data_IF_358891911611
#
_entry.id   IF_358891911611
#
_cell.length_a   1.000
_cell.length_b   1.000
_cell.length_c   1.000
_cell.angle_alpha   90.00
_cell.angle_beta   90.00
_cell.angle_gamma   90.00
#
_symmetry.space_group_name_H-M   'P 1'
#
loop_
_entity.id
_entity.type
_entity.pdbx_description
1 polymer ?
#
# COMPACT_ATOMS: atom_id res chain seq x y z
N UNK A 1 1.76 -1.45 -8.20
CA UNK A 1 3.02 -1.16 -7.41
C UNK A 1 3.59 -2.74 -7.36
N UNK A 2 4.97 -2.45 -8.34
CA UNK A 2 5.91 -3.54 -8.05
C UNK A 2 6.57 -3.45 -6.76
N UNK A 3 5.61 -4.80 -5.79
CA UNK A 3 6.99 -4.78 -4.89
C UNK A 3 8.30 -5.70 -5.43
N UNK A 4 8.88 -5.22 -5.61
CA UNK A 4 10.39 -5.18 -5.87
C UNK A 4 11.06 -5.50 -4.50
N UNK A 5 11.36 -6.96 -3.72
CA UNK A 5 11.80 -7.19 -2.60
C UNK A 5 13.53 -6.68 -2.89
N UNK A 6 14.01 -5.61 -3.00
CA UNK A 6 15.35 -5.17 -2.80
C UNK A 6 15.78 -5.48 -1.74
N UNK A 7 16.00 -6.58 -1.06
CA UNK A 7 17.04 -6.76 -0.09
C UNK A 7 18.33 -6.95 -0.97
N UNK A 8 19.30 -6.20 -1.40
CA UNK A 8 20.13 -7.05 -1.30
C UNK A 8 21.18 -6.84 -0.09
N UNK A 9 21.17 -7.86 0.24
CA UNK A 9 22.18 -8.36 1.45
C UNK A 9 22.89 -9.06 0.55
N UNK A 10 24.35 -8.69 0.42
CA UNK A 10 25.80 -9.35 -0.07
C UNK A 10 26.09 -10.33 1.22
N UNK A 11 25.72 -11.23 0.88
CA UNK A 11 26.10 -12.47 1.79
C UNK A 11 27.29 -13.12 1.41
N UNK A 12 28.56 -13.33 1.89
CA UNK A 12 29.45 -13.75 1.29
C UNK A 12 29.24 -15.22 1.05
N UNK A 13 29.60 -16.08 -0.45
CA UNK A 13 29.34 -17.37 -0.53
C UNK A 13 30.03 -18.43 0.14
N UNK A 14 29.22 -19.04 1.69
CA UNK A 14 30.06 -20.46 2.24
C UNK A 14 29.14 -21.34 1.62
N UNK A 15 29.95 -21.96 0.58
CA UNK A 15 29.12 -23.03 0.13
C UNK A 15 29.13 -24.20 0.63
N UNK A 16 27.84 -24.48 1.94
CA UNK A 16 27.50 -25.91 2.31
C UNK A 16 27.13 -26.84 1.22
N UNK A 17 27.68 -27.69 0.91
CA UNK A 17 27.00 -28.72 0.32
C UNK A 17 26.34 -29.61 1.07
N UNK A 18 24.81 -29.61 1.33
CA UNK A 18 24.41 -30.37 1.86
C UNK A 18 23.59 -31.71 0.61
N UNK A 19 24.42 -32.84 0.27
CA UNK A 19 23.90 -33.25 -0.26
C UNK A 19 21.77 -34.46 0.06
N UNK A 20 21.17 -33.45 -0.52
CA UNK A 20 20.14 -33.90 -0.26
C UNK A 20 19.40 -35.11 -1.66
N UNK A 21 19.94 -36.70 -0.97
CA UNK A 21 19.39 -37.23 -2.04
C UNK A 21 18.19 -37.77 -2.86
N UNK A 22 17.84 -36.73 -2.78
CA UNK A 22 16.18 -36.89 -3.47
C UNK A 22 15.97 -35.33 -4.48
N UNK A 23 14.61 -36.09 -6.00
CA UNK A 23 14.60 -34.45 -6.25
C UNK A 23 13.79 -33.65 -5.43
N UNK A 24 14.07 -32.66 -6.01
CA UNK A 24 13.88 -31.01 -5.38
C UNK A 24 12.08 -31.30 -5.55
N UNK A 25 11.33 -30.94 -4.75
CA UNK A 25 9.66 -30.66 -4.62
C UNK A 25 9.65 -29.61 -5.98
N UNK A 26 8.92 -30.23 -6.76
CA UNK A 26 8.49 -29.46 -7.63
C UNK A 26 7.11 -28.81 -7.91
N UNK A 27 6.52 -27.41 -7.98
CA UNK A 27 5.40 -27.46 -8.79
C UNK A 27 5.04 -27.08 -10.61
N UNK A 28 4.45 -27.12 -11.00
CA UNK A 28 4.19 -26.35 -12.28
C UNK A 28 2.94 -25.40 -12.13
N UNK A 29 2.64 -24.94 -13.27
CA UNK A 29 2.17 -24.10 -13.45
C UNK A 29 1.91 -23.61 -15.64
N UNK A 30 0.69 -23.70 -16.47
CA UNK A 30 0.49 -23.49 -17.73
C UNK A 30 0.07 -21.80 -17.84
N UNK A 31 -0.52 -21.93 -16.60
CA UNK A 31 -0.95 -19.70 -16.44
C UNK A 31 0.46 -19.13 -16.06
N UNK A 32 1.20 -19.64 -15.40
CA UNK A 32 2.61 -18.83 -14.47
C UNK A 32 1.85 -18.21 -13.40
N UNK A 33 0.73 -18.61 -12.84
CA UNK A 33 -0.13 -18.39 -11.46
C UNK A 33 -0.06 -19.03 -10.23
N UNK A 34 0.51 -18.83 -9.26
CA UNK A 34 0.48 -19.41 -7.81
C UNK A 34 -0.56 -18.74 -7.14
N UNK A 35 -0.65 -19.77 -5.91
CA UNK A 35 -1.46 -19.25 -4.69
C UNK A 35 -0.47 -19.84 -3.75
N UNK A 36 0.31 -19.02 -2.61
CA UNK A 36 0.63 -19.10 -1.66
C UNK A 36 -0.15 -19.60 -0.26
N UNK A 37 0.37 -20.23 0.64
CA UNK A 37 -0.14 -21.24 1.57
C UNK A 37 0.60 -21.19 2.85
N UNK A 38 0.29 -19.82 3.90
CA UNK A 38 1.02 -20.00 5.24
C UNK A 38 0.01 -20.47 6.00
N UNK A 39 1.09 -21.58 6.77
CA UNK A 39 0.27 -22.03 7.92
C UNK A 39 -1.56 -22.16 7.74
N UNK A 40 -1.54 -22.89 6.43
CA UNK A 40 -2.93 -23.55 5.86
C UNK A 40 -3.75 -21.36 5.63
N UNK A 41 -3.03 -20.60 5.78
CA UNK A 41 -3.65 -19.38 5.64
C UNK A 41 -3.04 -19.20 3.92
N UNK A 42 -3.77 -18.11 3.70
CA UNK A 42 -3.51 -17.82 2.48
C UNK A 42 -2.74 -16.78 2.44
N UNK A 43 -1.41 -16.89 2.06
CA UNK A 43 -0.46 -15.46 2.25
C UNK A 43 -0.52 -14.67 0.84
N UNK A 44 -0.19 -13.33 1.51
CA UNK A 44 -0.34 -12.39 0.61
C UNK A 44 0.74 -12.07 0.02
N UNK A 45 1.13 -12.92 -0.75
CA UNK A 45 2.30 -12.70 -1.49
C UNK A 45 2.30 -12.36 -3.10
N UNK A 46 1.63 -11.01 -3.74
CA UNK A 46 1.68 -11.23 -4.99
C UNK A 46 3.17 -11.31 -6.06
N UNK A 47 4.24 -11.34 -5.43
CA UNK A 47 5.63 -10.86 -6.12
C UNK A 47 5.74 -12.64 -6.28
N UNK A 48 5.15 -13.77 -6.28
CA UNK A 48 5.42 -15.38 -6.48
C UNK A 48 5.07 -15.48 -7.77
N UNK A 49 4.43 -14.78 -8.74
CA UNK A 49 4.21 -14.95 -9.72
C UNK A 49 5.31 -14.13 -11.00
N UNK A 50 5.86 -13.34 -10.16
CA UNK A 50 7.01 -12.82 -11.14
C UNK A 50 8.76 -12.78 -10.22
N UNK A 51 8.55 -14.18 -10.17
CA UNK A 51 9.83 -14.52 -9.53
C UNK A 51 11.28 -14.54 -10.37
N UNK A 52 12.46 -14.43 -10.10
CA UNK A 52 13.43 -14.56 -11.25
C UNK A 52 13.85 -15.80 -11.13
N UNK A 53 14.89 -16.32 -11.74
CA UNK A 53 15.14 -17.52 -12.02
C UNK A 53 15.72 -18.29 -11.13
N UNK A 54 16.00 -17.52 -10.18
CA UNK A 54 16.21 -18.13 -8.41
C UNK A 54 15.85 -17.31 -7.83
N UNK A 55 15.28 -17.69 -6.52
CA UNK A 55 14.76 -16.63 -5.50
C UNK A 55 14.72 -16.98 -4.77
N UNK A 56 15.58 -16.57 -3.26
CA UNK A 56 14.89 -16.80 -1.84
C UNK A 56 14.53 -15.54 -1.33
N UNK A 57 13.43 -16.30 -0.48
CA UNK A 57 12.86 -15.66 0.74
C UNK A 57 12.53 -15.73 2.35
N UNK A 58 12.30 -15.28 3.46
CA UNK A 58 11.85 -15.51 4.60
C UNK A 58 11.17 -15.10 5.07
N UNK A 59 10.10 -15.82 5.51
CA UNK A 59 8.58 -15.47 5.96
C UNK A 59 8.57 -15.27 8.24
N UNK A 60 8.45 -14.11 8.19
CA UNK A 60 8.16 -14.03 9.74
C UNK A 60 7.14 -14.86 10.61
N UNK A 61 7.32 -15.53 11.66
CA UNK A 61 6.37 -16.26 11.61
C UNK A 61 6.85 -16.37 13.48
N UNK A 62 5.80 -16.18 14.31
CA UNK A 62 5.65 -17.28 15.62
C UNK A 62 6.12 -18.59 16.05
N UNK A 63 6.06 -19.36 14.60
CA UNK A 63 6.06 -21.44 14.80
C UNK A 63 7.35 -21.23 14.61
N UNK A 64 7.48 -22.25 15.07
CA UNK A 64 9.39 -22.67 14.58
C UNK A 64 9.33 -23.75 13.58
N UNK A 65 7.85 -24.18 13.17
CA UNK A 65 7.84 -25.14 11.88
C UNK A 65 6.45 -24.58 11.33
N UNK A 66 6.72 -24.13 9.89
CA UNK A 66 5.32 -23.55 9.41
C UNK A 66 5.12 -24.39 8.25
N UNK A 67 3.78 -24.76 8.06
CA UNK A 67 3.06 -25.34 6.76
C UNK A 67 3.43 -24.34 5.69
N UNK A 68 4.08 -24.66 4.79
CA UNK A 68 3.91 -23.90 3.54
C UNK A 68 3.67 -24.80 2.23
N UNK A 69 2.18 -24.55 1.44
CA UNK A 69 2.22 -24.92 0.32
C UNK A 69 1.98 -23.69 -1.27
N UNK A 70 2.39 -24.63 -2.18
CA UNK A 70 2.52 -23.71 -3.40
C UNK A 70 1.09 -24.92 -4.15
N UNK A 71 0.45 -23.93 -4.23
CA UNK A 71 -0.71 -24.40 -5.51
C UNK A 71 -0.67 -23.61 -6.73
N UNK A 72 -0.44 -24.58 -7.98
CA UNK A 72 -1.23 -23.66 -9.06
C UNK A 72 -2.22 -24.50 -9.41
N UNK A 73 -2.80 -24.05 -10.78
CA UNK A 73 -4.11 -24.89 -11.84
C UNK A 73 -3.29 -26.65 -12.01
N UNK A 74 -2.18 -27.08 -12.17
CA UNK A 74 -2.25 -27.93 -12.23
C UNK A 74 -1.65 -29.07 -10.97
N UNK A 75 -0.49 -28.92 -10.34
CA UNK A 75 -0.94 -29.09 -9.37
C UNK A 75 -0.13 -28.29 -7.99
N UNK A 76 0.41 -29.15 -6.78
CA UNK A 76 0.93 -28.00 -5.79
C UNK A 76 2.06 -29.14 -5.10
N UNK A 77 2.27 -28.33 -4.25
CA UNK A 77 3.76 -28.62 -3.32
C UNK A 77 3.36 -28.09 -1.60
N UNK A 78 3.99 -28.94 -0.99
CA UNK A 78 3.70 -28.38 0.68
C UNK A 78 5.22 -28.94 1.36
N UNK A 79 5.89 -27.89 1.83
CA UNK A 79 7.43 -27.89 2.05
C UNK A 79 6.82 -27.39 3.75
N UNK A 80 7.79 -27.82 4.34
CA UNK A 80 8.06 -27.21 6.42
C UNK A 80 8.73 -26.12 6.32
N UNK A 81 8.17 -25.01 6.60
CA UNK A 81 9.87 -23.70 6.54
C UNK A 81 9.98 -23.74 8.07
N UNK A 82 11.15 -23.59 8.32
CA UNK A 82 11.80 -23.66 9.88
C UNK A 82 12.96 -22.22 9.96
N UNK A 83 12.80 -21.86 11.36
CA UNK A 83 13.69 -20.88 11.30
C UNK A 83 15.16 -21.03 10.92
N UNK A 84 15.80 -20.04 10.05
CA UNK A 84 16.93 -20.21 9.67
C UNK A 84 17.30 -21.20 8.80
N UNK A 85 16.43 -22.25 8.89
CA UNK A 85 16.69 -23.28 7.54
C UNK A 85 15.89 -23.35 6.04
N UNK A 86 16.31 -23.24 5.24
CA UNK A 86 15.64 -23.00 3.72
C UNK A 86 15.19 -24.38 3.49
N UNK A 87 13.89 -24.45 3.15
CA UNK A 87 13.13 -24.95 2.32
C UNK A 87 13.91 -25.21 0.70
N UNK A 88 13.74 -25.97 0.03
CA UNK A 88 14.35 -25.80 -1.76
C UNK A 88 13.51 -26.71 -2.30
N UNK A 89 12.44 -25.89 -3.61
CA UNK A 89 11.79 -26.24 -4.35
C UNK A 89 12.09 -25.80 -5.58
N UNK A 90 11.51 -26.66 -6.75
CA UNK A 90 11.28 -25.58 -8.46
C UNK A 90 9.59 -25.05 -8.06
N UNK A 91 9.77 -24.27 -9.23
CA UNK A 91 8.54 -23.74 -9.89
C UNK A 91 8.86 -23.60 -11.66
N UNK A 92 7.66 -24.88 -11.97
CA UNK A 92 7.89 -24.64 -13.71
C UNK A 92 7.31 -24.07 -14.23
N UNK A 93 7.22 -23.15 -14.80
CA UNK A 93 6.42 -22.03 -15.76
C UNK A 93 6.22 -22.61 -17.37
N UNK A 94 5.58 -23.35 -17.54
CA UNK A 94 5.58 -23.75 -18.53
C UNK A 94 4.92 -22.25 -20.04
N UNK A 95 4.52 -21.55 -19.66
CA UNK A 95 4.04 -20.86 -20.66
C UNK A 95 5.43 -19.80 -20.66
N UNK A 96 6.72 -19.61 -20.01
CA UNK A 96 7.49 -19.08 -19.98
C UNK A 96 8.88 -19.74 -20.74
N UNK A 97 8.68 -21.38 -20.14
CA UNK A 97 9.41 -22.32 -21.21
C UNK A 97 10.61 -22.06 -19.46
N UNK A 98 10.62 -22.02 -18.41
CA UNK A 98 11.67 -21.47 -17.61
C UNK A 98 11.80 -22.51 -16.44
N UNK A 99 12.50 -22.37 -15.64
CA UNK A 99 12.15 -22.83 -14.28
C UNK A 99 13.07 -22.61 -13.07
N UNK A 100 12.28 -21.71 -11.69
CA UNK A 100 12.89 -20.75 -10.91
C UNK A 100 13.13 -22.12 -9.88
N UNK A 101 14.45 -21.45 -9.26
CA UNK A 101 14.61 -22.01 -8.07
C UNK A 101 14.26 -21.21 -6.40
N UNK A 102 13.29 -22.18 -6.30
CA UNK A 102 13.09 -21.31 -4.56
C UNK A 102 13.91 -21.70 -3.44
N UNK A 103 14.28 -20.65 -2.67
CA UNK A 103 14.64 -20.91 -0.90
C UNK A 103 14.08 -20.69 0.09
N UNK A 104 13.24 -21.04 0.61
CA UNK A 104 12.33 -20.22 1.73
C UNK A 104 11.96 -21.25 3.04
N UNK A 105 12.81 -19.69 3.80
CA UNK A 105 12.89 -19.87 5.11
C UNK A 105 11.77 -19.04 6.09
N UNK A 106 11.55 -19.72 7.14
CA UNK A 106 11.41 -18.91 8.26
C UNK A 106 12.37 -18.36 9.48
N UNK A 107 11.88 -17.18 9.47
CA UNK A 107 12.26 -16.35 11.02
C UNK A 107 11.31 -16.23 12.31
N UNK A 108 11.97 -15.85 13.41
CA UNK A 108 10.93 -15.56 14.56
C UNK A 108 10.23 -13.81 14.08
N UNK A 109 9.78 -13.64 13.52
CA UNK A 109 8.69 -12.77 13.78
C UNK A 109 8.60 -11.24 14.28
N UNK A 110 9.38 -10.40 14.22
CA UNK A 110 8.75 -9.27 15.19
C UNK A 110 8.11 -8.67 14.61
N UNK A 111 6.98 -8.36 15.69
CA UNK A 111 5.42 -7.91 15.25
C UNK A 111 5.38 -6.48 14.94
N UNK A 112 4.58 -6.11 14.08
CA UNK A 112 4.64 -4.71 13.82
C UNK A 112 4.23 -3.97 14.81
N UNK A 113 3.01 -4.17 14.82
CA UNK A 113 2.82 -3.24 16.32
C UNK A 113 2.33 -4.38 17.60
N UNK A 114 2.36 -3.91 18.25
CA UNK A 114 1.56 -3.92 19.75
C UNK A 114 0.54 -2.74 20.55
N UNK A 115 -0.75 -3.66 20.48
CA UNK A 115 -1.79 -2.83 20.91
C UNK A 115 -1.96 -3.02 22.66
N UNK A 116 -0.99 -2.46 23.77
CA UNK A 116 -1.55 -2.33 25.35
C UNK A 116 -3.27 -2.17 24.95
N UNK A 117 -3.88 -2.63 26.20
CA UNK A 117 -5.10 -2.47 26.72
C UNK A 117 -5.32 -0.72 27.10
N UNK A 118 -4.28 -0.11 27.50
CA UNK A 118 -4.55 1.69 27.51
C UNK A 118 -4.45 2.34 25.83
N UNK A 119 -3.87 1.61 25.26
CA UNK A 119 -4.05 2.18 23.75
C UNK A 119 -5.28 1.68 23.18
N UNK A 120 -5.47 0.14 23.14
CA UNK A 120 -7.21 0.09 22.67
C UNK A 120 -8.23 0.59 22.98
N UNK A 121 -8.47 1.57 24.63
CA UNK A 121 -9.07 1.52 25.05
C UNK A 121 -9.00 3.08 24.60
N UNK A 122 -8.33 4.14 24.38
CA UNK A 122 -7.99 5.09 23.89
C UNK A 122 -7.91 5.67 22.40
N UNK A 123 -8.08 4.41 21.59
CA UNK A 123 -8.55 4.54 20.05
C UNK A 123 -9.70 4.01 19.56
N UNK A 124 -10.32 3.04 20.14
CA UNK A 124 -11.44 2.18 20.55
C UNK A 124 -12.62 3.15 19.57
N UNK A 125 -12.82 2.60 17.68
CA UNK A 125 -13.83 3.56 17.15
C UNK A 125 -13.33 4.61 16.69
N UNK A 126 -12.23 5.00 17.02
CA UNK A 126 -11.59 6.54 16.41
C UNK A 126 -11.10 6.62 15.11
N UNK A 127 -11.44 7.52 14.20
CA UNK A 127 -11.00 8.12 12.77
C UNK A 127 -10.01 9.08 13.59
N UNK A 128 -8.67 9.07 12.70
CA UNK A 128 -7.40 10.21 13.53
C UNK A 128 -6.64 10.33 12.28
N UNK A 129 -6.60 11.89 12.01
CA UNK A 129 -6.37 12.55 11.18
C UNK A 129 -5.01 13.39 11.88
N UNK A 130 -3.66 12.61 11.03
CA UNK A 130 -2.49 13.31 11.56
C UNK A 130 -1.53 13.70 10.50
N UNK A 131 -0.75 15.10 11.24
CA UNK A 131 0.66 15.15 10.49
C UNK A 131 1.56 15.22 11.71
N UNK A 132 2.46 13.68 11.96
CA UNK A 132 3.15 13.35 12.86
C UNK A 132 4.99 14.41 12.53
N UNK A 133 5.21 14.71 13.92
CA UNK A 133 6.20 14.95 13.83
C UNK A 133 7.76 14.97 13.14
N UNK A 134 7.70 13.43 13.03
CA UNK A 134 9.07 12.70 12.16
C UNK A 134 8.38 12.38 10.94
N UNK A 135 7.36 12.06 11.06
CA UNK A 135 7.04 11.76 9.52
C UNK A 135 6.84 13.35 8.86
N UNK A 136 6.54 14.40 9.10
CA UNK A 136 6.56 15.69 8.49
C UNK A 136 8.57 15.92 8.40
N UNK A 137 9.15 15.35 9.35
CA UNK A 137 10.72 15.77 9.15
C UNK A 137 11.13 14.74 7.93
N UNK A 138 10.86 13.43 7.66
CA UNK A 138 11.60 12.66 6.26
C UNK A 138 10.91 13.63 5.60
N UNK A 139 9.68 14.11 5.03
CA UNK A 139 9.27 15.19 4.32
C UNK A 139 9.96 16.18 3.78
N UNK A 140 10.49 16.52 4.94
CA UNK A 140 11.14 17.91 4.66
C UNK A 140 12.50 17.68 4.32
N UNK A 141 12.90 16.28 4.41
CA UNK A 141 14.13 15.72 4.47
C UNK A 141 14.17 15.40 2.05
N UNK A 142 12.83 15.01 2.03
CA UNK A 142 12.82 14.45 0.66
C UNK A 142 12.33 15.50 -0.10
N UNK A 143 11.99 16.69 0.02
CA UNK A 143 11.67 17.63 -1.04
C UNK A 143 13.41 18.08 -0.91
N UNK A 144 14.06 18.28 -0.05
CA UNK A 144 15.38 18.90 -0.33
C UNK A 144 16.21 17.64 -1.37
N UNK A 145 16.05 16.57 -1.21
CA UNK A 145 16.88 15.33 -2.51
C UNK A 145 16.39 15.77 -3.95
N UNK A 146 17.02 15.13 -4.81
CA UNK A 146 16.61 14.99 -6.19
C UNK A 146 15.28 14.50 -6.39
N UNK A 147 14.99 13.32 -5.50
CA UNK A 147 13.06 13.41 -5.55
C UNK A 147 12.10 14.29 -5.56
N UNK A 148 12.67 15.77 -4.79
CA UNK A 148 12.00 16.65 -4.30
C UNK A 148 11.73 17.57 -5.58
N UNK A 149 12.52 17.20 -6.55
CA UNK A 149 12.45 17.89 -8.47
C UNK A 149 10.96 17.40 -8.37
N UNK A 150 11.10 15.87 -8.23
CA UNK A 150 9.63 15.23 -9.29
C UNK A 150 8.19 16.13 -8.60
N UNK A 151 7.27 15.56 -9.24
CA UNK A 151 5.79 15.67 -8.41
C UNK A 151 5.30 15.08 -7.39
N UNK A 152 6.50 13.96 -6.91
CA UNK A 152 6.28 13.11 -6.02
C UNK A 152 6.01 14.05 -4.54
N UNK A 153 6.70 15.63 -4.78
CA UNK A 153 6.55 16.51 -4.02
C UNK A 153 6.00 17.94 -4.25
N UNK A 154 4.64 17.95 -3.76
CA UNK A 154 3.92 19.19 -3.91
C UNK A 154 3.91 20.68 -3.56
N UNK A 155 4.35 20.99 -4.61
CA UNK A 155 4.88 22.46 -4.76
C UNK A 155 4.47 23.57 -4.21
N UNK A 156 3.08 23.48 -4.90
CA UNK A 156 2.24 24.74 -5.20
C UNK A 156 1.67 24.85 -3.97
N UNK A 157 2.39 25.12 -3.11
CA UNK A 157 2.00 25.91 -1.42
C UNK A 157 2.96 27.10 -0.85
N UNK A 158 2.20 28.15 0.12
CA UNK A 158 3.13 28.91 0.66
C UNK A 158 4.16 28.19 1.75
N UNK A 159 3.54 26.94 1.99
CA UNK A 159 4.54 26.20 3.18
C UNK A 159 5.52 25.33 2.31
N UNK A 160 5.70 25.06 0.84
CA UNK A 160 6.50 24.51 0.76
C UNK A 160 7.58 25.20 0.16
N UNK A 161 7.21 26.84 -0.18
CA UNK A 161 7.93 27.96 -0.45
C UNK A 161 9.03 28.05 1.55
N UNK A 162 7.71 27.88 1.96
CA UNK A 162 8.87 28.32 3.16
C UNK A 162 9.98 26.95 3.78
N UNK A 163 9.40 25.85 3.48
CA UNK A 163 10.35 24.73 3.85
C UNK A 163 11.85 24.72 2.75
N UNK A 164 11.67 25.35 1.68
CA UNK A 164 12.84 25.65 1.08
C UNK A 164 13.32 26.83 1.35
N UNK A 165 12.69 27.58 1.65
CA UNK A 165 13.74 29.30 2.21
C UNK A 165 14.27 28.51 3.57
N UNK A 166 13.63 27.95 4.48
CA UNK A 166 14.47 27.54 5.94
C UNK A 166 15.60 26.27 5.45
N UNK A 167 14.79 25.34 5.05
CA UNK A 167 15.75 23.99 4.77
C UNK A 167 16.66 23.99 3.41
N UNK A 168 17.03 24.54 2.58
CA UNK A 168 17.74 24.37 1.35
C UNK A 168 19.21 24.86 1.51
N UNK A 169 19.74 25.56 2.47
CA UNK A 169 21.13 25.61 3.19
C UNK A 169 21.91 24.47 3.72
N UNK A 170 20.51 23.38 4.41
CA UNK A 170 21.48 22.13 4.49
C UNK A 170 20.60 21.00 3.46
N UNK A 171 20.82 21.22 2.19
CA UNK A 171 20.80 19.83 1.26
C UNK A 171 21.86 19.58 1.18
N UNK A 172 23.11 19.63 1.74
CA UNK A 172 24.18 18.68 1.85
C UNK A 172 24.40 18.47 2.71
N UNK A 173 23.74 18.59 3.74
CA UNK A 173 24.02 17.41 5.04
C UNK A 173 23.92 15.69 4.84
N UNK A 174 24.19 15.20 5.60
CA UNK A 174 24.25 13.56 5.48
C UNK A 174 22.97 12.90 5.53
N UNK A 175 22.39 13.51 6.53
CA UNK A 175 20.87 12.85 5.87
C UNK A 175 20.02 12.96 4.61
N UNK A 176 20.29 14.08 3.72
CA UNK A 176 20.09 14.14 2.45
C UNK A 176 20.30 13.42 1.68
N UNK A 177 22.13 13.58 1.54
CA UNK A 177 22.69 12.93 0.87
C UNK A 177 22.55 11.50 0.88
N UNK A 178 22.71 10.77 2.24
CA UNK A 178 22.59 9.50 2.41
C UNK A 178 20.56 8.83 1.54
N UNK A 179 19.58 10.00 1.96
CA UNK A 179 18.29 9.84 1.40
C UNK A 179 18.03 9.54 0.06
N UNK A 180 19.07 10.62 -0.63
CA UNK A 180 18.80 10.91 -1.86
C UNK A 180 19.46 9.68 -2.83
N UNK A 181 20.21 9.27 -2.15
CA UNK A 181 21.30 7.53 -2.69
C UNK A 181 20.56 6.63 -2.59
N UNK A 182 19.46 6.46 -1.39
CA UNK A 182 18.28 5.59 -1.46
C UNK A 182 17.30 5.78 -2.74
N UNK A 183 16.65 7.05 -2.50
CA UNK A 183 15.62 7.31 -3.70
C UNK A 183 16.16 6.96 -5.53
N UNK A 184 17.63 7.45 -5.30
CA UNK A 184 18.13 7.27 -6.85
C UNK A 184 18.40 5.62 -7.40
N UNK A 185 18.65 5.06 -6.06
CA UNK A 185 19.03 3.31 -6.65
C UNK A 185 17.51 3.12 -6.43
N UNK A 186 16.61 3.21 -5.99
CA UNK A 186 15.13 2.92 -6.24
C UNK A 186 13.88 3.85 -5.87
N UNK A 187 12.89 4.67 -6.29
CA UNK A 187 11.99 5.40 -5.72
C UNK A 187 11.28 4.60 -4.77
N UNK A 188 11.25 3.24 -4.84
CA UNK A 188 10.62 2.20 -4.09
C UNK A 188 10.58 2.15 -2.60
N UNK A 189 12.53 2.84 -2.05
CA UNK A 189 12.16 3.16 -0.66
C UNK A 189 11.67 4.77 -0.26
N UNK A 190 10.92 5.43 -1.09
CA UNK A 190 10.36 6.26 -0.60
C UNK A 190 9.01 5.90 0.44
N UNK A 191 8.10 4.96 0.22
CA UNK A 191 6.94 4.85 0.81
C UNK A 191 7.41 4.25 2.15
N UNK A 192 8.35 3.09 2.28
CA UNK A 192 8.12 2.59 3.57
C UNK A 192 9.11 3.57 4.77
N UNK A 193 10.43 4.37 3.78
CA UNK A 193 11.02 5.51 4.83
C UNK A 193 9.83 6.04 5.27
N UNK A 194 9.02 6.74 4.12
CA UNK A 194 7.60 7.63 4.54
C UNK A 194 7.16 7.13 5.62
N UNK A 195 6.33 5.78 5.65
CA UNK A 195 5.54 5.28 6.31
C UNK A 195 6.09 4.89 7.55
N UNK A 196 7.44 4.60 7.80
CA UNK A 196 8.03 3.82 9.20
C UNK A 196 8.37 4.82 9.50
N UNK A 197 8.72 6.06 9.16
CA UNK A 197 8.78 7.68 10.73
C UNK A 197 7.77 8.12 11.23
N UNK A 198 6.25 6.70 11.54
CA UNK A 198 5.10 7.02 12.36
C UNK A 198 5.65 6.31 13.44
N UNK A 199 6.43 5.66 13.39
CA UNK A 199 6.38 4.44 14.87
C UNK A 199 7.49 5.57 15.66
N UNK A 200 7.98 6.66 14.97
CA UNK A 200 9.39 7.39 16.03
C UNK A 200 8.38 8.58 16.01
N UNK A 201 8.78 9.01 17.86
CA UNK A 201 8.50 10.42 17.75
C UNK A 201 9.53 11.25 18.67
N UNK A 202 9.65 12.67 18.81
CA UNK A 202 10.67 13.48 19.64
C UNK A 202 9.94 13.17 21.11
N UNK A 203 11.35 12.79 21.67
CA UNK A 203 11.93 13.12 22.97
C UNK A 203 12.79 13.84 23.30
N UNK A 204 12.33 14.89 23.30
CA UNK A 204 13.64 16.19 23.70
C UNK A 204 14.17 16.13 22.59
N UNK A 205 15.72 15.70 22.08
CA UNK A 205 16.30 16.00 20.82
C UNK A 205 16.36 14.52 20.60
N UNK A 206 16.02 14.27 20.71
CA UNK A 206 16.18 12.47 20.12
C UNK A 206 15.06 11.73 19.65
N UNK A 207 15.32 10.92 18.69
CA UNK A 207 14.27 10.68 17.84
C UNK A 207 13.89 8.70 18.32
N UNK A 208 12.57 8.32 19.22
CA UNK A 208 12.52 7.41 19.60
C UNK A 208 11.23 6.20 19.34
N UNK A 209 11.64 5.16 19.40
CA UNK A 209 10.11 4.29 18.97
C UNK A 209 9.06 4.70 20.30
N UNK A 210 7.64 5.07 20.06
CA UNK A 210 6.78 5.30 21.15
C UNK A 210 6.48 3.61 21.67
N UNK A 211 6.86 2.22 20.85
CA UNK A 211 6.71 1.15 21.56
C UNK A 211 5.58 0.57 21.03
N UNK A 212 4.55 1.07 20.43
CA UNK A 212 2.95 0.68 19.81
C UNK A 212 3.35 -0.11 18.61
N UNK A 213 4.52 0.66 17.66
CA UNK A 213 4.81 0.64 16.39
C UNK A 213 6.40 0.16 16.51
N UNK A 214 6.54 -1.24 16.06
CA UNK A 214 8.08 -1.51 15.75
C UNK A 214 8.54 -0.60 14.12
N UNK A 215 7.67 -0.97 13.16
CA UNK A 215 7.40 -0.54 12.18
C UNK A 215 5.93 -0.24 11.54
N UNK A 216 5.56 0.66 10.36
CA UNK A 216 4.50 0.53 9.75
C UNK A 216 4.21 0.70 8.67
N UNK A 217 5.73 0.49 7.34
CA UNK A 217 5.57 -0.40 6.20
C UNK A 217 5.24 -1.71 6.01
N UNK A 218 5.48 -2.61 4.81
CA UNK A 218 4.85 -3.94 4.61
C UNK A 218 6.35 -4.35 4.96
N UNK A 219 7.42 -3.96 4.92
CA UNK A 219 8.60 -5.00 4.90
C UNK A 219 8.71 -5.93 6.72
N UNK A 220 9.46 -6.20 7.18
CA UNK A 220 9.78 -7.33 8.01
C UNK A 220 10.97 -6.42 8.97
N UNK A 221 11.20 -5.02 8.39
CA UNK A 221 12.17 -4.55 9.23
C UNK A 221 11.77 -2.89 9.41
N UNK A 222 11.61 -2.35 10.49
CA UNK A 222 11.82 -0.40 10.26
C UNK A 222 12.68 -0.12 9.47
N UNK A 223 12.77 0.28 7.83
CA UNK A 223 13.38 0.98 7.19
C UNK A 223 14.53 1.98 7.24
N UNK A 224 13.62 3.02 8.76
CA UNK A 224 14.11 4.19 8.70
C UNK A 224 15.02 4.00 10.12
N UNK A 225 15.42 2.85 10.81
CA UNK A 225 15.95 3.02 12.04
C UNK A 225 17.24 3.07 11.38
N UNK A 226 18.06 2.73 10.52
CA UNK A 226 19.42 3.11 10.47
C UNK A 226 19.75 4.58 10.44
N UNK A 227 18.96 5.22 9.59
CA UNK A 227 18.97 6.57 9.97
C UNK A 227 18.69 7.22 11.12
N UNK A 228 18.15 6.90 11.77
CA UNK A 228 17.94 8.15 12.69
C UNK A 228 18.30 9.13 13.43
N UNK A 229 19.97 8.65 13.35
CA UNK A 229 21.01 9.43 14.12
C UNK A 229 21.10 10.57 13.00
N UNK A 230 21.55 10.74 11.78
CA UNK A 230 21.64 11.25 10.57
C UNK A 230 20.23 12.25 11.16
N UNK A 231 18.85 11.87 10.87
CA UNK A 231 17.86 13.00 10.71
C UNK A 231 17.65 13.38 12.24
N UNK A 232 18.47 13.30 13.56
CA UNK A 232 18.71 13.84 14.84
C UNK A 232 19.36 15.16 14.52
N UNK A 233 20.63 14.68 14.05
CA UNK A 233 21.50 15.64 13.56
C UNK A 233 21.30 16.64 12.61
N UNK A 234 20.15 16.15 11.67
CA UNK A 234 19.10 17.15 10.64
C UNK A 234 18.68 17.71 11.49
N UNK A 235 17.71 17.45 12.32
CA UNK A 235 16.58 18.33 13.18
C UNK A 235 17.52 19.30 13.73
N UNK A 236 18.70 18.94 14.89
CA UNK A 236 19.18 19.73 15.61
C UNK A 236 19.87 20.67 14.97
N UNK A 237 20.94 20.81 13.62
CA UNK A 237 21.33 21.60 13.42
C UNK A 237 20.30 22.61 12.46
N UNK A 238 19.44 22.20 11.39
CA UNK A 238 18.38 23.15 10.80
C UNK A 238 17.46 23.57 12.03
N UNK A 239 17.54 23.41 13.36
CA UNK A 239 16.30 23.40 14.06
C UNK A 239 15.19 23.12 13.85
N UNK A 240 14.72 22.39 12.91
CA UNK A 240 13.45 21.58 12.54
C UNK A 240 12.05 22.21 13.56
N UNK A 241 12.38 21.44 14.60
CA UNK A 241 11.57 21.14 15.83
C UNK A 241 10.78 22.66 15.76
N UNK A 242 11.78 24.02 15.64
CA UNK A 242 11.47 25.09 15.91
C UNK A 242 10.14 25.76 14.54
N UNK A 243 11.00 25.08 13.45
CA UNK A 243 10.16 25.07 12.22
C UNK A 243 8.72 24.66 12.28
N UNK A 244 9.17 23.34 12.86
CA UNK A 244 7.32 22.36 12.69
C UNK A 244 6.63 22.92 13.79
N UNK A 245 6.97 23.48 14.86
CA UNK A 245 6.20 24.29 16.08
C UNK A 245 5.45 25.71 15.45
N UNK A 246 6.71 26.15 15.00
CA UNK A 246 5.66 27.68 14.25
C UNK A 246 5.26 27.16 13.27
N UNK A 247 4.55 26.22 12.69
CA UNK A 247 3.69 25.80 11.60
C UNK A 247 2.67 25.19 12.11
N UNK A 248 2.45 24.95 13.48
CA UNK A 248 1.00 24.02 14.08
C UNK A 248 0.24 24.82 13.90
N UNK A 249 0.00 26.00 13.47
CA UNK A 249 -1.50 26.47 13.40
C UNK A 249 -1.74 26.08 12.26
N UNK A 250 -1.13 26.22 10.80
CA UNK A 250 -1.15 25.41 9.67
C UNK A 250 -1.49 24.27 9.48
N UNK A 251 -1.11 23.20 10.15
CA UNK A 251 -1.50 22.18 10.05
C UNK A 251 -2.58 21.69 10.52
N UNK A 252 -2.65 22.37 12.01
CA UNK A 252 -3.67 22.10 12.72
C UNK A 252 -5.31 22.76 11.92
N UNK A 253 -5.14 23.80 10.55
CA UNK A 253 -5.84 24.18 9.86
C UNK A 253 -6.21 22.79 8.95
N UNK A 254 -4.80 22.53 8.24
CA UNK A 254 -5.07 21.11 7.62
C UNK A 254 -6.10 20.24 7.90
N UNK A 255 -5.88 19.92 9.31
CA UNK A 255 -6.16 18.67 9.66
C UNK A 255 -8.07 18.90 10.18
N UNK A 256 -8.50 20.12 10.46
CA UNK A 256 -9.70 20.46 10.60
C UNK A 256 -10.73 20.67 8.81
N UNK A 257 -9.92 21.19 8.14
CA UNK A 257 -9.90 21.31 6.67
C UNK A 257 -10.37 19.92 6.03
N UNK A 258 -9.63 19.03 6.43
CA UNK A 258 -9.79 17.83 6.55
C UNK A 258 -10.89 16.95 7.07
N UNK A 259 -10.81 17.08 8.60
CA UNK A 259 -11.76 16.66 9.49
C UNK A 259 -13.44 17.33 8.72
N UNK A 260 -13.46 18.36 8.42
CA UNK A 260 -15.19 18.94 7.72
C UNK A 260 -15.11 18.73 6.44
N UNK A 261 -13.89 18.77 5.44
CA UNK A 261 -14.66 18.22 3.94
C UNK A 261 -14.35 16.62 3.68
N UNK A 262 -13.33 16.01 4.27
CA UNK A 262 -13.24 14.32 4.02
C UNK A 262 -13.82 13.74 5.09
N UNK A 263 -14.85 13.12 4.54
CA UNK A 263 -16.30 12.25 5.93
C UNK A 263 -14.95 10.98 5.60
N UNK A 264 -14.44 10.76 6.27
CA UNK A 264 -13.81 9.61 6.29
C UNK A 264 -14.96 8.62 7.21
N UNK A 265 -15.72 9.26 8.00
CA UNK A 265 -16.11 7.96 9.01
C UNK A 265 -17.24 7.56 7.72
N UNK A 266 -17.94 8.62 7.37
CA UNK A 266 -18.93 7.76 5.95
C UNK A 266 -18.10 6.92 5.22
N UNK A 267 -17.10 7.02 4.83
CA UNK A 267 -16.59 6.13 4.28
C UNK A 267 -15.95 4.76 4.67
N UNK A 268 -15.64 5.26 6.07
CA UNK A 268 -15.75 3.60 6.57
C UNK A 268 -16.68 2.99 6.81
N UNK A 269 -17.48 3.77 7.62
CA UNK A 269 -19.45 2.99 7.54
C UNK A 269 -19.58 1.87 6.31
N UNK A 270 -19.25 2.57 5.26
CA UNK A 270 -19.81 2.48 3.76
C UNK A 270 -19.08 1.17 3.66
N UNK A 271 -17.52 1.46 3.66
CA UNK A 271 -16.81 -0.18 3.42
C UNK A 271 -17.58 -1.17 4.37
N UNK A 272 -17.25 -0.50 5.63
CA UNK A 272 -17.80 -2.39 6.74
C UNK A 272 -19.49 -2.76 6.41
N UNK A 273 -20.19 -1.59 5.71
CA UNK A 273 -20.86 -2.59 5.19
C UNK A 273 -20.94 -3.10 3.83
N UNK A 274 -20.04 -2.42 2.56
CA UNK A 274 -20.17 -3.39 1.99
C UNK A 274 -19.08 -4.47 1.86
N UNK A 275 -18.47 -4.57 3.01
CA UNK A 275 -17.27 -5.83 3.15
C UNK A 275 -17.58 -6.35 5.02
N UNK A 276 -18.36 -6.86 4.66
CA UNK A 276 -19.17 -6.91 6.24
C UNK A 276 -17.91 -7.94 7.43
N UNK A 277 -17.21 -8.78 6.41
CA UNK A 277 -16.13 -9.65 7.31
C UNK A 277 -14.72 -8.53 7.70
N UNK A 278 -14.76 -7.93 7.30
CA UNK A 278 -13.71 -6.44 7.37
C UNK A 278 -14.13 -5.65 8.74
N UNK A 279 -13.19 -5.27 9.52
CA UNK A 279 -13.91 -4.04 10.58
C UNK A 279 -12.93 -3.47 11.40
N UNK A 280 -12.43 -2.85 11.46
CA UNK A 280 -11.02 -2.16 11.33
C UNK A 280 -11.58 -1.24 13.12
N UNK A 281 -10.86 -1.79 14.13
CA UNK A 281 -11.00 -0.88 15.86
C UNK A 281 -10.61 0.45 15.91
N UNK A 282 -9.85 0.97 15.03
CA UNK A 282 -9.67 2.44 14.74
C UNK A 282 -9.26 2.56 12.84
N UNK A 283 -9.24 3.39 12.86
CA UNK A 283 -8.68 3.97 11.33
C UNK A 283 -7.56 5.78 11.44
N UNK A 284 -6.44 5.47 10.88
CA UNK A 284 -5.86 6.58 10.47
C UNK A 284 -5.43 6.82 9.31
N UNK A 285 -5.36 8.34 9.15
CA UNK A 285 -5.41 8.99 8.47
C UNK A 285 -3.88 9.74 8.34
N UNK A 286 -3.02 9.13 8.16
CA UNK A 286 -1.23 9.97 8.06
C UNK A 286 -1.51 11.24 6.72
N UNK A 287 -0.72 12.58 6.58
CA UNK A 287 -0.49 13.22 5.70
C UNK A 287 0.51 14.19 6.34
N UNK A 288 1.35 15.04 4.96
CA UNK A 288 2.04 15.99 5.34
C UNK A 288 1.86 17.02 3.77
N UNK A 289 1.60 18.31 4.11
CA UNK A 289 1.57 19.18 2.76
C UNK A 289 2.34 19.15 2.12
N UNK A 290 3.67 18.10 2.21
CA UNK A 290 4.61 18.06 0.81
C UNK A 290 4.30 16.90 -0.05
N UNK A 291 3.76 16.31 0.51
CA UNK A 291 3.35 14.74 -0.66
C UNK A 291 2.28 15.49 -1.92
N UNK A 292 3.15 14.64 -3.00
CA UNK A 292 2.01 15.45 -4.09
C UNK A 292 1.54 13.91 -4.79
N UNK A 293 1.99 12.67 -4.61
CA UNK A 293 1.26 11.45 -5.03
C UNK A 293 2.60 9.97 -4.40
N UNK A 294 2.09 9.05 -4.44
CA UNK A 294 2.84 8.42 -3.99
C UNK A 294 2.10 8.29 -2.61
N UNK A 295 0.98 7.65 -2.12
CA UNK A 295 -0.15 7.28 -1.49
C UNK A 295 0.12 5.65 -1.12
N UNK A 296 -0.21 5.65 0.03
CA UNK A 296 0.05 3.96 0.95
C UNK A 296 -0.72 3.75 1.63
N UNK A 297 -1.09 2.28 1.93
CA UNK A 297 -2.16 1.91 2.99
C UNK A 297 -0.88 0.69 3.60
N UNK A 298 -1.44 0.36 5.01
CA UNK A 298 -1.58 -0.49 5.76
C UNK A 298 -2.15 -1.12 6.93
N UNK A 299 -2.15 -2.12 7.65
CA UNK A 299 -3.01 -3.09 8.51
C UNK A 299 -2.49 -3.76 9.56
N UNK A 300 -3.06 -3.40 10.68
CA UNK A 300 -1.90 -3.65 11.81
C UNK A 300 -3.12 -4.32 12.40
N UNK A 301 -2.86 -5.73 13.33
CA UNK A 301 -3.62 -6.65 14.44
C UNK A 301 -2.55 -6.92 15.52
N UNK A 302 -3.47 -6.90 16.39
CA UNK A 302 -3.00 -7.27 17.76
C UNK A 302 -3.59 -7.64 18.49
N UNK A 303 -3.97 -8.49 19.67
CA UNK A 303 -4.18 -8.72 21.19
C UNK A 303 -6.20 -8.66 20.25
N UNK A 304 -6.81 -8.59 19.27
CA UNK A 304 -8.05 -8.55 19.12
C UNK A 304 -8.20 -7.38 19.05
N UNK A 305 -7.18 -6.38 18.68
CA UNK A 305 -7.51 -4.85 17.94
C UNK A 305 -6.93 -4.72 16.65
N UNK A 306 -7.53 -3.76 16.10
CA UNK A 306 -7.05 -4.09 14.41
C UNK A 306 -7.07 -2.20 14.32
N UNK A 307 -6.01 -1.62 13.65
CA UNK A 307 -5.85 -0.29 12.44
C UNK A 307 -5.97 -0.43 11.21
N UNK A 308 -6.51 0.24 10.09
CA UNK A 308 -6.32 0.03 8.85
C UNK A 308 -5.64 2.19 9.10
N UNK A 309 -4.48 2.26 8.44
CA UNK A 309 -3.51 3.30 8.12
C UNK A 309 -4.00 3.69 6.69
N UNK A 310 -4.02 4.76 6.65
CA UNK A 310 -3.85 5.67 5.12
C UNK A 310 -2.97 6.54 5.26
N UNK A 311 -1.83 6.58 4.31
CA UNK A 311 -0.54 7.67 4.23
C UNK A 311 -0.66 7.96 2.73
N UNK A 312 -1.49 9.08 2.42
CA UNK A 312 -2.10 10.04 1.59
C UNK A 312 -1.33 11.57 1.33
N UNK A 313 -1.75 12.02 0.43
CA UNK A 313 -1.10 13.01 0.28
C UNK A 313 -2.47 14.43 1.26
N UNK A 314 -2.16 15.33 0.93
CA UNK A 314 -3.53 16.67 1.78
C UNK A 314 -4.06 16.70 0.01
N UNK A 315 -5.56 16.67 0.03
CA UNK A 315 -6.26 16.89 -1.35
C UNK A 315 -6.43 18.39 -1.32
N UNK A 316 -5.53 19.23 -1.92
CA UNK A 316 -5.62 20.80 -1.82
C UNK A 316 -6.99 20.73 -3.20
N UNK A 317 -7.32 22.16 -3.20
CA UNK A 317 -8.30 22.56 -4.05
C UNK A 317 -7.76 22.64 -5.12
N UNK A 318 -7.98 22.43 -5.97
CA UNK A 318 -7.65 23.09 -7.81
C UNK A 318 -8.00 24.84 -7.51
N UNK A 319 -7.45 25.15 -8.27
CA UNK A 319 -7.65 26.95 -8.61
C UNK A 319 -8.76 27.18 -9.14
N UNK A 320 -9.57 26.78 -9.55
CA UNK A 320 -10.98 26.78 -10.10
C UNK A 320 -12.33 26.42 -9.27
N UNK A 321 -11.61 25.84 -8.14
CA UNK A 321 -12.83 25.11 -7.06
C UNK A 321 -13.77 25.59 -6.80
N UNK A 322 -13.31 26.82 -6.63
CA UNK A 322 -14.32 28.38 -6.14
C UNK A 322 -15.53 28.68 -7.06
N UNK A 323 -15.34 28.03 -8.35
CA UNK A 323 -16.27 28.06 -9.36
C UNK A 323 -17.00 27.02 -9.84
N UNK A 324 -16.50 25.49 -8.92
CA UNK A 324 -17.47 24.48 -9.10
C UNK A 324 -18.60 24.34 -7.95
N UNK A 325 -19.05 23.56 -8.51
CA UNK A 325 -20.19 23.01 -7.02
C UNK A 325 -19.51 22.10 -6.27
N UNK A 326 -19.76 22.80 -4.82
CA UNK A 326 -19.33 22.29 -3.34
C UNK A 326 -18.89 20.65 -3.71
N UNK A 327 -20.43 19.99 -3.90
CA UNK A 327 -20.84 18.65 -4.14
C UNK A 327 -19.38 18.00 -4.95
N UNK A 328 -18.94 18.47 -5.94
CA UNK A 328 -18.05 18.07 -7.06
C UNK A 328 -16.78 17.90 -6.62
N UNK A 329 -16.66 19.31 -5.83
CA UNK A 329 -15.08 19.38 -5.30
C UNK A 329 -14.91 18.04 -3.98
N UNK A 330 -15.88 18.11 -3.09
CA UNK A 330 -16.04 16.95 -2.12
C UNK A 330 -16.00 15.65 -2.66
N UNK A 331 -16.48 15.61 -4.00
CA UNK A 331 -16.21 14.02 -4.78
C UNK A 331 -14.58 14.03 -4.94
N UNK A 332 -14.29 14.79 -5.77
CA UNK A 332 -12.55 15.38 -5.94
C UNK A 332 -11.87 14.64 -4.90
N UNK A 333 -11.81 15.66 -3.41
CA UNK A 333 -11.48 15.55 -2.79
C UNK A 333 -11.24 14.45 -2.06
N UNK A 334 -12.60 13.53 -2.01
CA UNK A 334 -12.70 12.38 -1.04
C UNK A 334 -11.61 11.03 -1.74
N UNK A 335 -11.79 10.83 -3.07
CA UNK A 335 -11.19 10.38 -4.10
C UNK A 335 -10.16 9.32 -3.87
N UNK A 336 -8.73 10.07 -3.51
CA UNK A 336 -7.64 9.28 -3.18
C UNK A 336 -7.47 9.22 -1.44
N UNK A 337 -8.34 9.81 -0.67
CA UNK A 337 -8.35 8.95 0.68
C UNK A 337 -9.08 7.78 0.69
N UNK A 338 -10.40 8.18 -0.45
CA UNK A 338 -10.94 6.69 -0.19
C UNK A 338 -10.57 5.15 -0.99
N UNK A 339 -9.58 5.16 -2.28
CA UNK A 339 -8.77 4.85 -2.74
C UNK A 339 -7.40 3.93 -1.35
N UNK A 340 -6.99 5.05 -0.72
CA UNK A 340 -6.14 4.31 0.05
C UNK A 340 -7.09 3.37 1.19
N UNK A 341 -8.03 4.19 1.54
CA UNK A 341 -8.28 2.93 3.00
C UNK A 341 -9.48 1.88 1.84
N UNK A 342 -9.93 1.70 1.14
CA UNK A 342 -10.69 1.23 0.49
C UNK A 342 -9.74 -0.57 0.23
N UNK A 343 -8.55 -0.07 0.17
CA UNK A 343 -7.57 -1.31 0.31
C UNK A 343 -7.33 -2.43 1.16
N UNK A 344 -7.64 -1.52 2.14
CA UNK A 344 -8.12 -2.37 3.66
C UNK A 344 -9.22 -3.60 3.59
N UNK A 345 -9.97 -2.99 2.56
CA UNK A 345 -11.32 -4.05 3.02
C UNK A 345 -11.41 -4.87 1.44
N UNK A 346 -11.07 -4.28 0.20
CA UNK A 346 -10.92 -5.05 -0.90
C UNK A 346 -10.38 -5.94 -0.87
N UNK A 347 -8.97 -5.92 -0.99
CA UNK A 347 -7.74 -6.70 -0.65
C UNK A 347 -7.97 -8.16 -0.07
N UNK A 348 -8.24 -8.13 1.13
CA UNK A 348 -9.00 -9.64 1.70
C UNK A 348 -10.10 -10.27 1.18
N UNK A 349 -10.79 -9.16 0.31
CA UNK A 349 -12.05 -10.43 -0.28
C UNK A 349 -11.66 -10.61 -1.74
N UNK A 350 -10.61 -9.65 -2.18
CA UNK A 350 -10.05 -10.19 -3.57
C UNK A 350 -9.23 -11.76 -3.16
N UNK A 351 -8.17 -11.74 -2.17
CA UNK A 351 -7.28 -12.85 -2.05
C UNK A 351 -8.27 -14.31 -2.04
N UNK A 352 -9.58 -14.17 -1.69
CA UNK A 352 -10.43 -15.05 -1.36
C UNK A 352 -10.89 -15.83 -2.91
N UNK A 353 -10.73 -14.92 -3.68
CA UNK A 353 -10.97 -15.76 -5.35
C UNK A 353 -9.66 -15.30 -6.07
N UNK A 354 -8.67 -15.11 -5.83
CA UNK A 354 -7.30 -15.51 -6.46
C UNK A 354 -6.98 -16.00 -7.40
N UNK A 355 -7.54 -17.88 -7.34
CA UNK A 355 -7.47 -18.10 -8.22
C UNK A 355 -8.49 -18.17 -9.18
N UNK A 356 -9.81 -17.48 -9.35
CA UNK A 356 -10.90 -17.19 -10.23
C UNK A 356 -10.25 -15.91 -10.99
N UNK A 357 -9.83 -14.74 -10.07
CA UNK A 357 -8.82 -13.48 -10.91
C UNK A 357 -7.62 -14.23 -11.70
N UNK A 358 -6.55 -15.02 -11.39
CA UNK A 358 -5.89 -15.32 -12.44
C UNK A 358 -6.15 -16.03 -13.58
N UNK A 359 -7.22 -16.75 -13.44
CA UNK A 359 -7.69 -17.39 -14.79
C UNK A 359 -8.38 -15.76 -15.64
N UNK A 360 -9.18 -15.24 -15.17
CA UNK A 360 -9.92 -14.07 -15.62
C UNK A 360 -8.64 -13.17 -16.38
N UNK A 361 -8.05 -12.68 -15.51
CA UNK A 361 -6.69 -11.90 -15.83
C UNK A 361 -5.65 -12.53 -16.22
N UNK A 362 -5.59 -13.79 -16.93
CA UNK A 362 -4.27 -14.51 -17.21
C UNK A 362 -3.48 -13.77 -18.70
N UNK A 363 -4.26 -12.76 -19.24
CA UNK A 363 -3.57 -12.23 -20.23
C UNK A 363 -3.55 -10.50 -19.94
N UNK A 364 -2.72 -9.95 -19.14
CA UNK A 364 -3.08 -8.64 -18.62
C UNK A 364 -2.65 -7.48 -19.91
N UNK A 365 -2.51 -7.83 -21.36
CA UNK A 365 -2.52 -6.92 -22.39
C UNK A 365 -3.37 -6.22 -23.01
N UNK A 366 -4.93 -6.95 -22.18
CA UNK A 366 -6.00 -5.86 -22.52
C UNK A 366 -6.41 -5.06 -21.34
N UNK A 367 -5.73 -5.05 -20.64
CA UNK A 367 -6.02 -4.44 -19.16
C UNK A 367 -5.25 -3.70 -18.95
N UNK A 368 -4.12 -3.07 -19.00
CA UNK A 368 -2.95 -2.42 -18.94
C UNK A 368 -2.11 -1.96 -19.87
N UNK A 369 -1.77 -0.90 -19.97
CA UNK A 369 -0.99 0.10 -21.07
C UNK A 369 0.22 0.13 -20.87
N UNK A 370 1.15 -0.80 -20.94
CA UNK A 370 2.62 -0.86 -21.38
C UNK A 370 3.07 1.10 -21.32
N UNK A 371 3.86 1.29 -20.47
CA UNK A 371 4.25 2.71 -20.19
C UNK A 371 3.82 3.89 -19.86
N UNK A 372 2.59 3.49 -19.15
CA UNK A 372 1.74 4.09 -18.36
C UNK A 372 1.74 3.44 -16.83
N UNK A 373 1.00 4.41 -16.02
CA UNK A 373 0.88 4.10 -14.59
C UNK A 373 0.39 2.67 -14.41
N UNK A 374 -0.85 2.16 -15.36
CA UNK A 374 -1.38 0.32 -14.92
C UNK A 374 -0.38 -0.54 -15.03
N UNK A 375 0.86 -0.02 -16.07
CA UNK A 375 1.96 -1.14 -16.24
C UNK A 375 2.43 -1.69 -14.65
N UNK A 376 2.14 -0.93 -13.85
CA UNK A 376 3.01 -1.12 -12.12
C UNK A 376 2.49 -2.11 -11.86
N UNK A 377 0.88 -2.63 -12.29
CA UNK A 377 0.10 -3.64 -12.03
C UNK A 377 -0.14 -5.10 -12.70
N UNK A 378 0.94 -5.49 -12.69
CA UNK A 378 1.62 -6.19 -14.09
C UNK A 378 1.71 -8.30 -13.35
N UNK A 379 0.53 -8.07 -12.30
CA UNK A 379 -0.15 -9.46 -12.07
C UNK A 379 -1.73 -9.59 -11.60
N UNK A 380 -2.25 -10.76 -12.23
CA UNK A 380 -3.55 -11.08 -12.45
C UNK A 380 -4.31 -9.84 -10.82
N UNK A 381 -3.70 -10.14 -9.55
CA UNK A 381 -4.45 -10.06 -8.46
C UNK A 381 -4.06 -8.73 -8.89
N UNK A 382 -3.27 -7.88 -8.10
CA UNK A 382 -2.91 -6.46 -8.33
C UNK A 382 -3.64 -5.57 -9.56
N UNK A 383 -4.11 -6.32 -10.88
CA UNK A 383 -4.45 -5.60 -11.64
C UNK A 383 -5.89 -5.71 -11.25
N UNK A 384 -6.49 -6.53 -10.92
CA UNK A 384 -8.49 -7.10 -10.87
C UNK A 384 -8.68 -5.80 -9.20
N UNK A 385 -7.58 -5.96 -8.24
CA UNK A 385 -7.60 -4.85 -7.47
C UNK A 385 -7.87 -3.63 -7.62
N UNK A 386 -6.96 -3.17 -8.47
CA UNK A 386 -6.74 -1.37 -8.99
C UNK A 386 -8.01 -1.23 -9.52
N UNK A 387 -8.71 -2.40 -10.44
CA UNK A 387 -10.25 -1.92 -11.67
C UNK A 387 -10.94 -1.67 -10.22
N UNK A 388 -11.28 -2.90 -9.31
CA UNK A 388 -11.96 -2.52 -8.01
C UNK A 388 -11.89 -1.50 -7.02
N UNK A 389 -10.50 -1.28 -6.75
CA UNK A 389 -10.46 0.09 -6.00
C UNK A 389 -11.26 1.50 -6.80
N UNK A 390 -11.09 1.77 -7.97
CA UNK A 390 -11.44 2.76 -8.82
C UNK A 390 -12.92 2.22 -8.69
N UNK A 391 -13.38 1.35 -9.15
CA UNK A 391 -14.70 0.80 -9.07
C UNK A 391 -15.37 0.76 -8.01
N UNK A 392 -15.34 1.00 -6.47
CA UNK A 392 -15.58 1.07 -5.62
C UNK A 392 -16.04 2.79 -5.29
N UNK A 393 -14.99 3.58 -5.72
CA UNK A 393 -14.79 5.09 -5.90
C UNK A 393 -16.66 5.14 -6.60
N UNK A 394 -16.65 4.97 -7.98
CA UNK A 394 -17.95 4.59 -8.89
C UNK A 394 -19.33 4.75 -7.82
N UNK A 395 -19.09 3.34 -6.92
CA UNK A 395 -20.57 3.31 -6.41
C UNK A 395 -20.41 4.15 -5.28
N UNK A 396 -19.20 4.32 -4.40
CA UNK A 396 -19.72 5.40 -3.15
C UNK A 396 -20.17 6.58 -3.71
N UNK A 397 -19.90 7.44 -4.84
CA UNK A 397 -20.30 8.07 -5.46
C UNK A 397 -21.86 7.95 -5.69
N UNK A 398 -21.96 6.89 -6.28
CA UNK A 398 -23.29 6.83 -6.86
C UNK A 398 -24.23 6.98 -5.62
N UNK A 399 -23.90 6.48 -4.42
CA UNK A 399 -24.74 6.56 -3.06
C UNK A 399 -24.56 7.84 -2.15
N UNK A 400 -23.67 8.52 -2.71
CA UNK A 400 -23.65 10.23 -1.80
C UNK A 400 -24.03 10.94 -2.65
N UNK A 401 -24.13 10.95 -3.60
CA UNK A 401 -24.47 12.45 -4.87
C UNK A 401 -25.54 12.10 -5.65
N UNK A 402 -26.20 13.71 -5.98
CA UNK A 402 -27.08 13.35 -6.54
C UNK A 402 -26.50 13.23 -7.95
N UNK A 403 -27.48 12.67 -9.23
CA UNK A 403 -27.35 12.43 -10.23
C UNK A 403 -26.27 13.24 -11.19
N UNK A 404 -26.22 14.66 -11.16
CA UNK A 404 -25.64 15.37 -12.05
C UNK A 404 -24.28 15.34 -11.37
N UNK A 405 -23.83 15.78 -10.33
CA UNK A 405 -22.64 15.33 -9.68
C UNK A 405 -22.17 13.90 -9.67
N UNK A 406 -23.01 13.04 -9.64
CA UNK A 406 -22.39 11.68 -9.90
C UNK A 406 -22.10 11.44 -11.05
N UNK A 407 -22.77 11.84 -12.43
CA UNK A 407 -22.39 11.50 -13.87
C UNK A 407 -20.90 12.31 -14.27
N UNK A 408 -20.67 13.71 -13.88
CA UNK A 408 -19.80 14.15 -13.71
C UNK A 408 -18.61 13.26 -13.08
N UNK A 409 -18.53 13.90 -11.69
CA UNK A 409 -17.42 12.07 -11.36
C UNK A 409 -16.87 11.13 -11.71
N UNK A 410 -17.95 10.10 -12.27
CA UNK A 410 -17.73 9.08 -12.82
C UNK A 410 -17.06 9.56 -14.57
N UNK A 411 -17.55 9.97 -14.93
CA UNK A 411 -16.75 10.95 -16.35
C UNK A 411 -15.37 10.98 -16.42
N UNK A 412 -15.06 11.84 -15.04
CA UNK A 412 -13.70 12.27 -14.71
C UNK A 412 -13.05 11.11 -14.29
N UNK A 413 -13.46 10.18 -13.22
CA UNK A 413 -13.11 9.13 -13.03
C UNK A 413 -12.50 8.47 -14.24
N UNK A 414 -13.54 8.11 -14.60
CA UNK A 414 -13.53 6.79 -16.21
C UNK A 414 -12.33 7.31 -17.01
N UNK A 415 -12.40 8.77 -17.50
CA UNK A 415 -11.04 9.60 -18.39
C UNK A 415 -9.77 9.01 -17.68
N UNK A 416 -9.73 9.53 -16.62
CA UNK A 416 -8.53 9.79 -15.69
C UNK A 416 -7.82 7.76 -15.76
N UNK A 417 -8.78 7.03 -15.64
CA UNK A 417 -8.19 5.80 -15.20
C UNK A 417 -7.43 5.40 -16.64
N UNK A 418 -8.54 5.55 -17.85
CA UNK A 418 -8.19 4.57 -19.43
C UNK A 418 -7.16 6.27 -20.14
N UNK A 419 -7.58 7.49 -20.36
CA UNK A 419 -6.34 7.92 -20.91
C UNK A 419 -5.09 8.31 -19.83
N UNK A 420 -5.28 8.51 -18.72
CA UNK A 420 -4.33 9.10 -17.61
C UNK A 420 -3.06 7.52 -17.47
N UNK A 421 -3.98 6.88 -16.99
CA UNK A 421 -3.52 5.70 -16.01
C UNK A 421 -3.24 4.40 -16.67
N UNK A 422 -3.69 4.17 -17.92
CA UNK A 422 -3.76 3.13 -19.35
C UNK A 422 -4.59 1.80 -18.74
N UNK A 423 -5.53 2.26 -17.95
CA UNK A 423 -6.02 0.85 -17.69
C UNK A 423 -7.57 0.97 -19.08
N UNK A 424 -7.44 0.03 -19.67
CA UNK A 424 -8.05 0.07 -20.65
C UNK A 424 -9.38 0.07 -20.81
N UNK A 425 -9.23 -1.08 -19.89
CA UNK A 425 -10.75 -1.45 -20.07
C UNK A 425 -11.56 -0.78 -18.73
N UNK A 426 -11.44 -0.22 -17.85
CA UNK A 426 -11.58 0.65 -16.73
C UNK A 426 -13.42 0.68 -17.08
N UNK A 427 -13.65 1.55 -18.31
CA UNK A 427 -15.07 2.35 -18.41
C UNK A 427 -16.00 0.87 -18.34
N UNK A 428 -15.77 -0.01 -18.98
CA UNK A 428 -16.71 -1.26 -19.30
C UNK A 428 -16.17 -2.16 -18.15
N UNK A 429 -15.42 -2.31 -17.28
CA UNK A 429 -15.41 -2.72 -16.24
C UNK A 429 -16.50 -1.66 -15.24
N UNK A 430 -16.52 -0.72 -14.60
CA UNK A 430 -16.89 0.45 -13.95
C UNK A 430 -18.33 0.29 -14.37
N UNK A 431 -19.10 0.09 -15.78
CA UNK A 431 -20.16 0.05 -16.29
C UNK A 431 -20.94 -1.35 -15.78
N UNK A 432 -20.23 -2.40 -15.48
CA UNK A 432 -20.52 -3.38 -15.34
C UNK A 432 -20.94 -3.97 -13.55
N UNK A 433 -19.94 -3.20 -13.12
CA UNK A 433 -19.73 -3.27 -11.86
C UNK A 433 -20.89 -1.98 -11.37
N UNK A 434 -21.03 -1.22 -11.39
CA UNK A 434 -22.15 -0.26 -11.40
C UNK A 434 -23.59 -1.20 -11.59
N UNK A 435 -23.50 -1.82 -12.54
CA UNK A 435 -25.34 -2.26 -12.68
C UNK A 435 -25.36 -3.43 -11.99
N UNK A 436 -24.46 -4.31 -11.42
CA UNK A 436 -24.25 -5.51 -10.67
C UNK A 436 -24.82 -4.67 -9.82
N UNK A 437 -24.30 -3.69 -8.98
CA UNK A 437 -24.38 -2.61 -7.83
C UNK A 437 -26.00 -2.07 -7.70
N UNK A 438 -26.15 -1.73 -8.57
CA UNK A 438 -27.92 -1.39 -9.06
C UNK A 438 -28.84 -2.25 -8.83
N UNK A 439 -28.55 -3.42 -9.57
CA UNK A 439 -29.51 -4.59 -9.53
C UNK A 439 -29.47 -5.57 -8.21
N UNK A 440 -28.50 -5.80 -7.67
CA UNK A 440 -28.47 -6.09 -6.77
C UNK A 440 -29.92 -6.96 -5.51
N UNK A 441 -30.06 -8.15 -4.67
CA UNK A 441 -30.76 -8.57 -4.38
C UNK A 441 -30.78 -7.52 -2.72
N UNK A 442 -31.48 -7.51 -2.26
CA UNK A 442 -31.82 -6.85 -0.69
C UNK A 442 -30.68 -7.84 0.24
N UNK A 443 -29.89 -6.84 0.88
CA UNK A 443 -29.15 -7.67 1.55
C UNK A 443 -27.88 -7.85 1.27
N UNK A 444 -27.85 -7.89 -0.27
CA UNK A 444 -26.12 -8.25 -0.82
C UNK A 444 -25.22 -6.82 -0.86
N UNK A 445 -24.26 -6.81 -0.61
CA UNK A 445 -23.00 -6.21 -0.54
C UNK A 445 -21.90 -6.45 -2.06
N UNK A 446 -21.10 -5.44 -1.82
CA UNK A 446 -19.96 -5.48 -2.96
C UNK A 446 -18.95 -6.27 -2.89
N UNK A 447 -19.16 -7.26 -1.79
CA UNK A 447 -18.07 -8.60 -1.78
C UNK A 447 -19.26 -9.42 -2.01
N UNK A 448 -20.14 -10.10 -2.09
CA UNK A 448 -21.27 -10.93 -2.96
C UNK A 448 -21.26 -10.56 -4.39
N UNK A 449 -21.02 -9.50 -4.94
CA UNK A 449 -20.64 -9.37 -6.36
C UNK A 449 -19.30 -9.91 -6.93
N UNK A 450 -18.16 -10.26 -6.26
CA UNK A 450 -17.02 -10.43 -6.79
C UNK A 450 -17.36 -11.39 -7.92
N UNK A 451 -17.99 -12.94 -7.60
CA UNK A 451 -17.98 -13.74 -8.58
C UNK A 451 -18.72 -13.49 -9.88
N UNK A 452 -19.67 -12.57 -9.97
CA UNK A 452 -20.09 -11.94 -10.93
C UNK A 452 -19.12 -10.92 -11.56
N UNK A 453 -18.62 -9.90 -10.98
CA UNK A 453 -17.72 -9.23 -11.84
C UNK A 453 -16.30 -9.97 -12.16
N UNK A 454 -15.68 -10.79 -11.55
CA UNK A 454 -15.02 -11.84 -11.92
C UNK A 454 -15.26 -12.83 -12.99
N UNK A 455 -16.58 -13.53 -13.22
CA UNK A 455 -17.03 -14.20 -14.17
C UNK A 455 -17.45 -13.16 -15.64
N UNK A 456 -17.68 -11.77 -15.31
CA UNK A 456 -17.66 -10.83 -16.63
C UNK A 456 -16.24 -10.85 -17.09
N UNK A 457 -14.92 -10.21 -16.34
CA UNK A 457 -14.18 -10.24 -16.72
C UNK A 457 -13.34 -11.62 -17.37
N UNK A 458 -13.21 -12.78 -16.72
CA UNK A 458 -12.80 -14.01 -17.81
C UNK A 458 -13.28 -14.25 -19.03
N UNK A 459 -14.63 -13.57 -19.71
CA UNK A 459 -15.39 -13.50 -20.96
C UNK A 459 -14.54 -12.28 -22.03
N UNK A 460 -13.55 -11.42 -21.67
CA UNK A 460 -13.29 -10.43 -22.36
C UNK A 460 -11.87 -10.86 -22.65
#
# INVERSE_FOLDING_TARGET
>A
MKFLLSCLCFFTFLSFTFAQTGALPTVRTKLGHLTLYVNNERGNFNGINDLPASFSHSFGTDQEATPLSIVSEQDSISVTLRHGTPAVFRIVRQAKGDTVLCRFSSHKEAKAARFPDAYKKANQGKTLILIPEVYELINVVFALTTYGKTDAIYKNTPYFQAVMAHFSPFAGHAAVRTIDSLLTQSEDHYAPLKMDSYAYLFTGDRITKEGTYDRTSWGEVNTLEPYIPLLEDFARKSKYRNFYRDHQSYYNGLILDFQQNIDVATMKRWLEQQFPRTRYSAVKVLFTPLVGWNQSANQFEDNGFSEAHAHVNFPFVGKNADRQPASLVKGQRMMIIFTELNHSYLNPEADRYAKEIAVAYRDLSGWITTGKPSAGYSNPLSCFEEYMNYGLVTLLYSDLFDAATFATLKTGLEKSMVENRGFQRFREFDEELLKLYQNRKPGQTVADLYPAIIAWAARR
#
